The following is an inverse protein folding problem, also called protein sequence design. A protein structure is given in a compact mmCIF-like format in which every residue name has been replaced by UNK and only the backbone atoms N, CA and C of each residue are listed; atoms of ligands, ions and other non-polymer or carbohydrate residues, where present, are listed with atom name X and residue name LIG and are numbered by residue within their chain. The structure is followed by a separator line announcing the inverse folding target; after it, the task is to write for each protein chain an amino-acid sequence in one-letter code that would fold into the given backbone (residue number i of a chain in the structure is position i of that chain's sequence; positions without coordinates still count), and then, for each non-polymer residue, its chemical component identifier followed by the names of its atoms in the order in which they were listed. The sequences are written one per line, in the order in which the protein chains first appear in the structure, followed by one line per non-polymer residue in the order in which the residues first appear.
data_IF_430187326626
#
_entry.id   IF_430187326626
#
_cell.length_a   1.000
_cell.length_b   1.000
_cell.length_c   1.000
_cell.angle_alpha   90.00
_cell.angle_beta   90.00
_cell.angle_gamma   90.00
#
_symmetry.space_group_name_H-M   'P 1'
#
loop_
_entity.id
_entity.type
_entity.pdbx_description
1 polymer ?
#
# COMPACT_ATOMS: atom_id res chain seq x y z
N UNK A 1 65.15 8.48 9.55
CA UNK A 1 64.94 9.42 8.41
C UNK A 1 63.62 8.54 7.85
N UNK A 2 62.25 9.35 8.05
CA UNK A 2 61.57 9.65 6.63
C UNK A 2 61.49 8.27 5.96
N UNK A 3 60.00 8.36 6.41
CA UNK A 3 58.47 9.10 5.17
C UNK A 3 57.12 8.83 5.69
N UNK A 4 56.65 9.32 6.15
CA UNK A 4 54.99 9.57 5.67
C UNK A 4 54.41 8.74 4.42
N UNK A 5 53.71 7.98 4.83
CA UNK A 5 52.56 8.28 3.55
C UNK A 5 51.25 7.98 4.07
N UNK A 6 50.38 9.05 4.19
CA UNK A 6 49.28 9.04 4.15
C UNK A 6 47.87 7.98 3.26
N UNK A 7 47.26 7.36 4.08
CA UNK A 7 46.34 6.40 3.23
C UNK A 7 44.74 6.64 3.48
N UNK A 8 44.04 7.74 2.72
CA UNK A 8 42.89 8.74 2.90
C UNK A 8 42.01 7.30 2.20
N UNK A 9 41.35 6.55 2.96
CA UNK A 9 40.28 5.83 2.19
C UNK A 9 39.04 6.86 2.51
N UNK A 10 38.74 7.46 1.43
CA UNK A 10 37.25 7.66 1.54
C UNK A 10 35.90 6.95 1.96
N UNK A 11 35.16 6.97 2.35
CA UNK A 11 33.96 6.43 2.25
C UNK A 11 32.76 7.20 1.79
N UNK A 12 32.82 6.25 0.28
CA UNK A 12 31.92 6.94 -0.27
C UNK A 12 30.49 6.54 0.50
N UNK A 13 29.56 7.85 0.62
CA UNK A 13 28.13 7.53 0.94
C UNK A 13 27.41 7.46 -0.74
N UNK A 14 26.84 6.49 -0.20
CA UNK A 14 25.92 6.12 -1.44
C UNK A 14 25.05 6.81 -1.39
N UNK A 15 24.41 7.64 -1.29
CA UNK A 15 23.11 8.33 -1.36
C UNK A 15 22.39 8.17 -3.19
N UNK A 16 21.86 7.28 -3.06
CA UNK A 16 20.68 6.81 -3.69
C UNK A 16 19.42 8.07 -4.29
N UNK A 17 20.17 9.50 -4.14
CA UNK A 17 19.12 9.78 -4.86
C UNK A 17 18.22 9.40 -6.22
N UNK A 18 17.03 8.79 -5.82
CA UNK A 18 16.86 8.58 -7.61
C UNK A 18 16.24 10.20 -8.21
N UNK A 19 17.28 10.37 -9.01
CA UNK A 19 17.25 11.06 -9.85
C UNK A 19 15.92 10.61 -11.35
N UNK A 20 14.88 10.98 -11.06
CA UNK A 20 13.99 11.05 -12.16
C UNK A 20 14.57 11.44 -13.41
N UNK A 21 14.72 10.83 -14.53
CA UNK A 21 15.17 11.06 -15.89
C UNK A 21 14.66 11.96 -16.30
N UNK A 22 14.43 13.14 -17.31
CA UNK A 22 13.44 14.24 -17.50
C UNK A 22 12.61 13.59 -18.36
N UNK A 23 12.91 12.80 -19.26
CA UNK A 23 12.34 12.06 -19.82
C UNK A 23 10.70 11.24 -19.48
N UNK A 24 11.03 10.93 -18.28
CA UNK A 24 9.17 10.42 -17.34
C UNK A 24 8.38 11.16 -17.08
N UNK A 25 9.29 12.49 -16.63
CA UNK A 25 8.62 13.85 -15.87
C UNK A 25 7.60 14.33 -17.33
N UNK A 26 8.37 14.14 -18.68
CA UNK A 26 8.10 14.57 -19.96
C UNK A 26 6.70 13.94 -20.30
N UNK A 27 6.91 12.67 -20.55
CA UNK A 27 5.54 11.54 -20.78
C UNK A 27 4.51 11.42 -19.39
N UNK A 28 4.84 12.07 -18.66
CA UNK A 28 3.88 12.25 -17.36
C UNK A 28 2.71 13.21 -17.47
N UNK A 29 3.53 14.21 -17.63
CA UNK A 29 2.93 15.50 -18.01
C UNK A 29 2.47 15.64 -19.26
N UNK A 30 2.52 14.83 -20.26
CA UNK A 30 1.90 14.60 -21.66
C UNK A 30 0.65 13.51 -21.53
N UNK A 31 0.64 12.60 -20.65
CA UNK A 31 -0.57 11.91 -20.62
C UNK A 31 -1.68 12.59 -19.41
N UNK A 32 -1.35 13.47 -18.41
CA UNK A 32 -1.96 13.88 -17.81
C UNK A 32 -2.89 15.33 -18.51
N UNK A 33 -2.08 15.83 -19.31
CA UNK A 33 -2.51 17.08 -20.35
C UNK A 33 -3.75 16.47 -21.19
N UNK A 34 -3.21 15.47 -21.92
CA UNK A 34 -4.41 14.50 -22.42
C UNK A 34 -5.68 14.22 -21.82
N UNK A 35 -5.74 13.51 -20.80
CA UNK A 35 -6.60 12.79 -19.70
C UNK A 35 -7.27 14.12 -19.24
N UNK A 36 -7.19 15.81 -18.67
CA UNK A 36 -7.55 16.91 -18.62
C UNK A 36 -8.36 17.62 -19.62
N UNK A 37 -7.63 17.33 -21.50
CA UNK A 37 -8.24 17.62 -21.86
C UNK A 37 -9.76 17.44 -22.81
N UNK A 38 -9.55 15.55 -22.51
CA UNK A 38 -10.67 14.57 -22.56
C UNK A 38 -11.65 15.00 -21.64
N UNK A 39 -11.36 15.42 -20.13
CA UNK A 39 -12.57 15.53 -19.44
C UNK A 39 -13.39 17.16 -19.49
N UNK A 40 -12.35 18.05 -19.62
CA UNK A 40 -12.88 19.33 -20.03
C UNK A 40 -14.41 19.42 -21.16
N UNK A 41 -14.99 19.91 -20.87
CA UNK A 41 -16.42 20.34 -21.21
C UNK A 41 -16.22 21.50 -22.43
N UNK A 42 -17.39 21.29 -23.56
CA UNK A 42 -16.90 22.30 -24.56
C UNK A 42 -16.83 23.99 -24.35
N UNK A 43 -17.22 24.25 -23.44
CA UNK A 43 -16.87 25.61 -22.61
C UNK A 43 -15.53 26.16 -22.34
N UNK A 44 -15.27 24.78 -21.56
CA UNK A 44 -14.18 24.87 -20.51
C UNK A 44 -12.90 24.73 -21.50
N UNK A 45 -13.25 23.73 -23.01
CA UNK A 45 -12.13 23.99 -23.87
C UNK A 45 -11.70 25.33 -24.82
N UNK A 46 -13.00 25.68 -24.95
CA UNK A 46 -12.52 27.43 -25.26
C UNK A 46 -12.13 28.43 -24.45
N UNK A 47 -11.96 28.28 -23.51
CA UNK A 47 -11.60 28.91 -21.84
C UNK A 47 -10.13 28.58 -22.00
N UNK A 48 -9.51 27.70 -22.44
CA UNK A 48 -8.49 27.04 -21.95
C UNK A 48 -7.52 27.48 -23.07
N UNK A 49 -8.08 27.80 -24.25
CA UNK A 49 -7.09 28.88 -25.24
C UNK A 49 -6.07 29.95 -24.87
N UNK A 50 -7.06 30.36 -24.17
CA UNK A 50 -6.36 31.80 -23.40
C UNK A 50 -6.15 31.97 -22.13
N UNK A 51 -7.08 31.44 -21.02
CA UNK A 51 -6.95 30.85 -19.74
C UNK A 51 -6.37 29.72 -19.15
N UNK A 52 -5.98 29.98 -17.82
CA UNK A 52 -5.40 28.54 -17.21
C UNK A 52 -5.79 28.18 -16.07
N UNK A 53 -6.10 26.73 -16.19
CA UNK A 53 -6.91 26.09 -15.01
C UNK A 53 -6.71 26.52 -13.88
N UNK A 54 -7.27 26.93 -12.92
CA UNK A 54 -6.86 27.36 -11.30
C UNK A 54 -7.29 26.11 -10.28
N UNK A 55 -7.84 25.16 -10.73
CA UNK A 55 -7.92 23.84 -9.99
C UNK A 55 -6.86 22.78 -10.58
N UNK A 56 -5.96 23.35 -11.88
CA UNK A 56 -5.61 22.02 -11.99
C UNK A 56 -3.43 22.44 -11.95
N UNK A 57 -3.68 23.76 -12.12
CA UNK A 57 -1.98 24.62 -12.02
C UNK A 57 -1.59 24.45 -10.49
N UNK A 58 -0.26 24.04 -10.62
CA UNK A 58 0.79 24.39 -9.26
C UNK A 58 0.73 25.34 -8.56
N UNK A 59 1.32 25.58 -7.48
CA UNK A 59 1.39 26.79 -6.94
C UNK A 59 2.91 27.57 -7.28
N UNK A 60 4.00 26.57 -7.99
CA UNK A 60 4.79 27.68 -8.73
C UNK A 60 4.13 28.19 -9.90
N UNK A 61 3.35 27.47 -10.61
CA UNK A 61 2.44 28.04 -11.35
C UNK A 61 1.59 29.78 -11.49
N UNK A 62 1.25 29.12 -10.21
CA UNK A 62 0.21 30.35 -10.04
C UNK A 62 0.66 31.26 -9.71
N UNK A 63 2.43 30.96 -8.81
CA UNK A 63 3.12 32.39 -8.84
C UNK A 63 3.91 33.08 -9.82
N UNK A 64 4.53 32.01 -10.43
CA UNK A 64 4.73 32.72 -12.20
C UNK A 64 3.90 33.21 -12.64
N UNK A 65 2.62 33.22 -12.61
CA UNK A 65 1.55 33.89 -13.56
C UNK A 65 0.94 35.52 -12.69
N UNK A 66 1.44 35.04 -11.50
CA UNK A 66 1.47 36.35 -10.37
C UNK A 66 2.09 37.43 -10.77
N UNK A 67 3.79 36.82 -11.08
CA UNK A 67 5.10 37.29 -11.06
C UNK A 67 4.96 38.29 -12.73
N UNK A 68 4.43 37.30 -13.39
CA UNK A 68 4.74 37.64 -15.04
C UNK A 68 3.69 38.83 -14.83
N UNK A 69 2.52 39.26 -14.28
CA UNK A 69 1.51 40.31 -14.71
C UNK A 69 2.20 41.29 -13.27
N UNK A 70 3.82 41.36 -12.85
CA UNK A 70 4.37 42.80 -12.57
C UNK A 70 3.57 42.57 -11.08
N UNK A 71 3.79 41.63 -10.38
CA UNK A 71 2.87 41.11 -8.60
C UNK A 71 4.32 41.03 -8.38
N UNK A 72 4.95 41.50 -6.98
CA UNK A 72 6.06 40.97 -6.16
C UNK A 72 6.30 39.66 -5.92
N UNK A 73 7.20 39.43 -5.82
CA UNK A 73 7.41 37.85 -5.59
C UNK A 73 7.11 37.57 -3.82
N UNK A 74 7.23 38.13 -3.18
CA UNK A 74 6.65 38.60 -1.95
C UNK A 74 5.32 38.16 -1.80
N UNK A 75 4.56 38.36 -2.24
CA UNK A 75 2.84 38.71 -2.35
C UNK A 75 2.78 37.39 -3.16
N UNK A 76 3.08 37.20 -4.37
CA UNK A 76 3.22 35.85 -5.49
C UNK A 76 2.94 34.79 -4.51
N UNK A 77 3.58 34.78 -3.55
CA UNK A 77 4.37 33.10 -3.47
C UNK A 77 3.12 33.35 -2.11
N UNK A 78 2.91 33.71 -1.12
CA UNK A 78 1.83 33.39 -0.44
C UNK A 78 0.30 33.47 -0.48
N UNK A 79 0.28 34.19 -1.63
CA UNK A 79 -1.39 34.06 -2.04
C UNK A 79 -1.47 32.89 -3.21
N UNK A 80 -0.16 32.08 -3.98
CA UNK A 80 -0.37 30.77 -4.39
C UNK A 80 -0.69 30.25 -2.59
N UNK A 81 0.16 29.85 -2.11
CA UNK A 81 -0.12 28.83 -1.09
C UNK A 81 -1.24 29.33 -0.19
N UNK A 82 -1.79 30.34 -0.03
CA UNK A 82 -3.19 30.21 0.26
C UNK A 82 -4.78 29.68 -0.42
N UNK A 83 -4.04 29.80 -1.87
CA UNK A 83 -4.83 29.06 -2.85
C UNK A 83 -4.93 27.72 -3.59
N UNK A 84 -3.86 27.27 -2.87
CA UNK A 84 -3.74 25.85 -2.81
C UNK A 84 -3.64 25.23 -1.29
N UNK A 85 -4.05 26.10 -0.38
CA UNK A 85 -4.46 25.72 0.84
C UNK A 85 -6.46 25.91 1.45
N UNK A 86 -6.52 26.78 -0.08
CA UNK A 86 -8.14 26.62 -0.02
C UNK A 86 -8.70 25.27 -1.37
N UNK A 87 -8.18 25.01 -2.05
CA UNK A 87 -8.16 23.94 -2.23
C UNK A 87 -8.29 22.47 -2.14
N UNK A 88 -7.45 22.65 -1.33
CA UNK A 88 -6.94 21.13 -0.44
C UNK A 88 -7.71 21.50 0.94
N UNK A 89 -8.15 21.90 1.29
CA UNK A 89 -9.07 22.09 2.61
C UNK A 89 -10.09 22.07 2.01
N UNK A 90 -11.31 22.12 0.75
CA UNK A 90 -12.58 22.02 0.67
C UNK A 90 -12.82 20.38 0.20
N UNK A 91 -13.90 20.01 -0.01
CA UNK A 91 -13.94 18.64 0.83
C UNK A 91 -13.71 18.07 -0.56
N UNK A 92 -14.31 19.02 -1.85
CA UNK A 92 -14.35 18.72 -3.31
C UNK A 92 -13.19 18.82 -3.70
N UNK A 93 -11.75 19.22 -3.28
CA UNK A 93 -10.57 19.55 -3.90
C UNK A 93 -10.37 20.85 -4.70
N UNK A 94 -11.97 21.53 -5.14
CA UNK A 94 -12.37 22.29 -5.98
C UNK A 94 -12.32 23.73 -5.53
N UNK A 95 -12.27 24.68 -5.81
CA UNK A 95 -12.86 26.04 -5.68
C UNK A 95 -13.40 26.49 -7.00
N UNK A 96 -14.89 26.27 -6.11
CA UNK A 96 -16.17 26.63 -7.46
C UNK A 96 -16.11 27.97 -7.93
N UNK A 97 -16.17 28.94 -6.82
CA UNK A 97 -16.45 29.89 -7.00
C UNK A 97 -15.10 30.64 -7.10
N UNK A 98 -15.27 32.58 -7.77
CA UNK A 98 -14.26 33.56 -7.12
C UNK A 98 -14.37 33.96 -5.77
N UNK A 99 -15.87 34.09 -5.31
CA UNK A 99 -15.81 34.51 -3.77
C UNK A 99 -15.22 33.95 -3.08
N UNK A 100 -15.04 32.41 -3.06
CA UNK A 100 -14.18 31.87 -2.77
C UNK A 100 -12.90 31.96 -2.29
N UNK A 101 -12.32 33.00 -3.17
CA UNK A 101 -11.08 33.60 -3.30
C UNK A 101 -10.66 34.98 -3.00
N UNK A 102 -11.71 35.70 -3.14
CA UNK A 102 -11.71 36.89 -2.35
C UNK A 102 -12.29 36.89 -0.64
N UNK A 103 -12.48 35.74 -0.50
CA UNK A 103 -12.75 35.70 0.90
C UNK A 103 -11.18 35.29 2.03
N UNK A 104 -10.44 35.02 0.98
CA UNK A 104 -9.23 34.76 1.00
C UNK A 104 -8.39 35.84 1.92
N UNK A 105 -8.75 37.21 1.42
CA UNK A 105 -8.20 38.46 1.83
C UNK A 105 -6.98 38.96 1.32
N UNK A 106 -6.79 38.17 -0.26
CA UNK A 106 -6.11 38.48 -1.03
C UNK A 106 -5.87 40.10 -1.36
N UNK A 107 -4.69 40.78 -1.81
CA UNK A 107 -4.40 41.97 -2.71
C UNK A 107 -5.33 42.30 -3.38
N UNK A 108 -6.65 43.13 -3.35
CA UNK A 108 -7.23 43.13 -4.59
C UNK A 108 -7.03 42.92 -6.73
N UNK A 109 -5.44 43.09 -6.60
CA UNK A 109 -5.20 43.04 -7.74
C UNK A 109 -4.77 41.86 -8.08
N UNK A 110 -4.22 40.87 -6.91
CA UNK A 110 -4.40 39.32 -7.17
C UNK A 110 -5.29 38.67 -7.77
N UNK A 111 -6.67 39.38 -7.30
CA UNK A 111 -8.39 38.87 -7.79
C UNK A 111 -8.32 39.02 -8.93
N UNK A 112 -7.85 40.08 -8.99
CA UNK A 112 -7.84 40.96 -10.24
C UNK A 112 -7.28 40.23 -11.92
N UNK A 113 -6.07 39.70 -11.26
CA UNK A 113 -5.05 38.83 -12.37
C UNK A 113 -5.98 37.71 -12.37
N UNK A 114 -6.44 37.23 -11.31
CA UNK A 114 -6.47 35.64 -11.05
C UNK A 114 -7.71 35.29 -12.36
N UNK A 115 -9.30 36.29 -11.94
CA UNK A 115 -10.13 36.37 -12.93
C UNK A 115 -10.12 36.85 -14.28
N UNK A 116 -8.58 37.61 -14.74
CA UNK A 116 -8.40 37.53 -16.26
C UNK A 116 -7.69 36.49 -16.76
N UNK A 117 -6.97 35.99 -15.55
CA UNK A 117 -5.73 34.85 -16.45
C UNK A 117 -5.95 33.65 -16.40
N UNK A 118 -7.19 33.37 -15.25
CA UNK A 118 -7.88 32.07 -14.91
C UNK A 118 -8.87 31.51 -15.27
N UNK A 119 -9.68 30.14 -15.33
CA UNK A 119 -10.56 29.98 -14.86
C UNK A 119 -10.91 28.80 -13.84
N UNK A 120 -12.26 28.13 -13.41
CA UNK A 120 -12.12 27.50 -12.32
C UNK A 120 -13.00 26.41 -13.28
N UNK A 121 -11.99 25.21 -13.04
CA UNK A 121 -12.49 23.59 -13.93
C UNK A 121 -13.07 23.26 -13.34
N UNK A 122 -13.86 22.39 -13.42
CA UNK A 122 -14.91 21.43 -13.23
C UNK A 122 -14.81 20.46 -12.24
N UNK A 123 -13.65 19.71 -12.58
CA UNK A 123 -12.05 19.20 -11.92
C UNK A 123 -10.74 18.98 -11.77
N UNK A 124 -10.26 18.06 -10.80
CA UNK A 124 -8.66 18.47 -10.32
C UNK A 124 -8.69 17.08 -10.09
N UNK A 125 -7.02 16.90 -10.33
CA UNK A 125 -6.29 15.66 -9.99
C UNK A 125 -6.18 15.68 -8.17
N UNK A 126 -6.45 14.86 -7.75
CA UNK A 126 -6.81 14.69 -6.20
C UNK A 126 -5.01 13.82 -6.11
N UNK A 127 -4.70 13.41 -6.89
CA UNK A 127 -3.32 12.36 -7.30
C UNK A 127 -2.89 11.65 -8.07
N UNK A 128 -1.89 11.90 -7.95
CA UNK A 128 -1.34 11.77 -9.79
C UNK A 128 -0.10 10.52 -9.32
N UNK A 129 -0.11 9.49 -9.40
CA UNK A 129 0.78 8.38 -9.18
C UNK A 129 1.05 8.28 -10.97
N UNK A 130 2.09 8.06 -11.15
CA UNK A 130 2.72 8.05 -12.50
C UNK A 130 3.62 6.69 -11.99
N UNK A 131 3.88 5.55 -12.80
CA UNK A 131 5.22 4.67 -12.72
C UNK A 131 5.55 4.52 -14.29
N UNK A 132 6.39 5.47 -14.67
CA UNK A 132 6.91 4.62 -15.86
C UNK A 132 7.18 3.31 -16.07
N UNK A 133 7.23 2.74 -17.50
CA UNK A 133 7.21 1.10 -18.07
C UNK A 133 8.33 1.24 -17.31
N UNK A 134 9.25 1.37 -17.49
CA UNK A 134 10.73 0.85 -16.84
C UNK A 134 11.23 0.91 -15.26
N UNK A 135 10.09 1.98 -14.42
CA UNK A 135 10.45 1.71 -12.84
C UNK A 135 9.15 0.78 -12.52
N UNK A 136 8.06 0.52 -13.25
CA UNK A 136 6.98 -0.63 -12.82
C UNK A 136 7.72 -2.02 -13.34
N UNK A 137 8.08 -2.38 -14.48
CA UNK A 137 9.14 -3.24 -14.53
C UNK A 137 10.46 -3.53 -13.69
N UNK A 138 11.22 -2.95 -13.24
CA UNK A 138 11.94 -3.02 -12.12
C UNK A 138 11.49 -3.10 -10.54
N UNK A 139 10.20 -2.30 -10.51
CA UNK A 139 9.45 -2.93 -8.84
C UNK A 139 9.13 -4.41 -9.39
N UNK A 140 8.24 -4.50 -10.29
CA UNK A 140 7.70 -5.85 -10.64
C UNK A 140 8.75 -6.90 -10.13
N UNK A 141 10.07 -7.01 -10.48
CA UNK A 141 11.00 -7.83 -10.57
C UNK A 141 11.75 -7.75 -9.20
N UNK A 142 11.79 -6.55 -8.45
CA UNK A 142 12.46 -6.60 -7.35
C UNK A 142 10.97 -7.02 -6.50
N UNK A 143 10.06 -6.59 -6.03
CA UNK A 143 8.89 -7.05 -5.38
C UNK A 143 8.88 -8.67 -6.00
N UNK A 144 8.14 -9.31 -6.79
CA UNK A 144 8.74 -10.57 -6.87
C UNK A 144 9.91 -11.64 -6.56
N UNK A 145 11.15 -10.92 -6.53
CA UNK A 145 12.02 -11.41 -5.89
C UNK A 145 11.96 -11.16 -4.19
N UNK A 146 11.42 -10.48 -3.81
CA UNK A 146 11.77 -9.98 -2.11
C UNK A 146 10.71 -10.86 -1.76
N UNK A 147 9.42 -10.98 -2.51
CA UNK A 147 8.02 -12.10 -1.93
C UNK A 147 9.16 -13.33 -2.12
N UNK A 148 9.45 -14.16 -3.36
CA UNK A 148 9.95 -15.26 -3.00
C UNK A 148 10.95 -15.36 -2.09
N UNK A 149 11.98 -14.68 -1.79
CA UNK A 149 12.75 -14.64 -0.57
C UNK A 149 12.45 -14.38 0.68
N UNK A 150 11.51 -14.20 0.66
CA UNK A 150 10.76 -14.00 1.99
C UNK A 150 9.83 -15.31 2.68
N UNK A 151 9.36 -15.74 0.92
CA UNK A 151 8.75 -17.34 1.18
C UNK A 151 9.68 -18.30 1.46
N UNK A 152 10.85 -18.40 1.05
CA UNK A 152 11.82 -19.20 1.14
C UNK A 152 12.52 -19.14 2.75
N UNK A 153 13.07 -17.66 2.90
CA UNK A 153 13.25 -17.81 4.49
C UNK A 153 12.04 -18.32 5.31
N UNK A 154 11.07 -17.65 5.23
CA UNK A 154 9.79 -18.68 5.95
C UNK A 154 9.77 -20.22 6.13
N UNK A 155 9.75 -20.43 4.94
CA UNK A 155 10.01 -22.23 4.33
C UNK A 155 11.23 -22.83 5.17
N UNK A 156 12.79 -22.21 5.30
CA UNK A 156 13.46 -22.70 5.79
C UNK A 156 13.21 -22.61 7.49
N UNK A 157 12.35 -21.75 8.12
CA UNK A 157 12.58 -21.19 9.31
C UNK A 157 11.59 -22.43 10.15
N UNK A 158 10.30 -22.65 9.24
CA UNK A 158 9.57 -23.55 9.55
C UNK A 158 9.84 -24.93 9.06
N UNK A 159 10.83 -25.13 8.30
CA UNK A 159 11.54 -26.21 8.77
C UNK A 159 12.59 -27.00 9.31
N UNK A 160 13.41 -25.96 9.97
CA UNK A 160 14.04 -25.71 10.97
C UNK A 160 13.61 -26.11 12.76
N UNK A 161 12.38 -25.16 12.48
CA UNK A 161 11.65 -25.55 13.80
C UNK A 161 10.83 -26.19 14.25
N UNK A 162 10.50 -26.84 13.12
CA UNK A 162 8.93 -27.84 13.35
C UNK A 162 9.18 -28.81 12.29
N UNK A 163 8.38 -30.09 12.30
CA UNK A 163 8.51 -31.05 11.62
C UNK A 163 8.11 -30.71 10.20
N UNK A 164 8.83 -31.89 8.91
CA UNK A 164 8.47 -31.43 7.74
C UNK A 164 6.79 -31.46 7.27
N UNK A 165 5.81 -32.17 7.69
CA UNK A 165 4.89 -32.30 8.26
C UNK A 165 4.18 -30.94 8.07
N UNK A 166 4.64 -30.23 9.00
CA UNK A 166 3.86 -29.22 9.94
C UNK A 166 4.29 -27.99 8.57
N UNK A 167 5.42 -27.62 8.29
CA UNK A 167 6.25 -27.05 6.93
C UNK A 167 5.55 -26.79 6.06
N UNK A 168 5.09 -28.11 5.41
CA UNK A 168 3.99 -27.84 4.25
C UNK A 168 2.38 -27.59 4.01
N UNK A 169 2.07 -28.24 5.43
CA UNK A 169 0.73 -27.88 6.03
C UNK A 169 0.90 -26.50 6.04
N UNK A 170 2.01 -25.75 6.41
CA UNK A 170 1.55 -24.15 6.48
C UNK A 170 1.65 -23.61 4.98
N UNK A 171 2.88 -24.46 4.30
CA UNK A 171 2.89 -23.52 3.02
C UNK A 171 1.49 -23.39 2.21
N UNK A 172 0.61 -24.89 2.04
CA UNK A 172 -0.85 -24.76 1.37
C UNK A 172 -1.65 -23.97 2.17
N UNK A 173 -1.61 -23.95 3.46
CA UNK A 173 -2.65 -23.23 3.97
C UNK A 173 -2.25 -21.20 3.71
N UNK A 174 -1.13 -21.28 3.75
CA UNK A 174 -0.58 -19.74 2.79
C UNK A 174 -0.63 -19.41 1.40
N UNK A 175 -0.27 -20.51 0.90
CA UNK A 175 -1.14 -20.14 -0.54
C UNK A 175 -2.12 -20.13 -0.99
N UNK A 176 -3.35 -21.00 0.00
CA UNK A 176 -5.00 -20.56 -0.20
C UNK A 176 -5.03 -19.42 0.58
N UNK A 177 -4.64 -18.84 1.13
CA UNK A 177 -4.92 -17.27 1.83
C UNK A 177 -4.56 -16.61 0.63
N UNK A 178 -3.61 -16.46 0.15
CA UNK A 178 -2.96 -15.51 -1.09
C UNK A 178 -4.04 -15.46 -1.92
N UNK A 179 -4.08 -16.81 -2.52
CA UNK A 179 -5.15 -17.06 -4.23
C UNK A 179 -6.53 -16.34 -3.50
N UNK A 180 -7.21 -16.87 -2.28
CA UNK A 180 -8.40 -16.46 -2.35
C UNK A 180 -8.73 -15.03 -1.92
N UNK A 181 -7.32 -14.29 -1.43
CA UNK A 181 -7.10 -12.57 -1.10
C UNK A 181 -7.24 -11.91 -2.41
N UNK A 182 -6.68 -12.59 -3.25
CA UNK A 182 -6.09 -12.12 -4.66
C UNK A 182 -7.48 -12.14 -5.72
N UNK A 183 -8.41 -13.00 -5.69
CA UNK A 183 -9.31 -13.17 -5.92
C UNK A 183 -10.40 -12.40 -5.62
N UNK A 184 -10.85 -11.93 -4.27
CA UNK A 184 -11.58 -10.95 -3.84
C UNK A 184 -10.51 -9.58 -4.51
N UNK A 185 -9.56 -9.49 -4.46
CA UNK A 185 -8.95 -7.88 -4.88
C UNK A 185 -9.74 -7.96 -6.57
N UNK A 186 -9.72 -9.38 -7.24
CA UNK A 186 -10.38 -9.27 -8.65
C UNK A 186 -11.60 -8.67 -8.59
N UNK A 187 -12.32 -9.40 -8.02
CA UNK A 187 -13.66 -9.06 -7.77
C UNK A 187 -14.13 -8.20 -7.87
N UNK A 188 -14.09 -7.31 -6.14
CA UNK A 188 -13.86 -6.01 -6.04
C UNK A 188 -13.27 -4.63 -7.37
N UNK A 189 -12.66 -5.37 -7.87
CA UNK A 189 -11.83 -4.69 -9.16
C UNK A 189 -10.37 -3.60 -8.38
N UNK A 190 -10.27 -3.92 -7.28
CA UNK A 190 -9.33 -3.36 -6.76
C UNK A 190 -7.71 -3.05 -6.92
N UNK A 191 -7.55 -2.01 -7.84
CA UNK A 191 -6.27 -1.50 -8.56
C UNK A 191 -5.10 -2.78 -8.17
N UNK A 192 -3.96 -2.72 -8.41
CA UNK A 192 -2.96 -3.50 -7.96
C UNK A 192 -1.67 -2.60 -7.74
N UNK A 193 -1.66 -1.96 -6.66
CA UNK A 193 -0.90 -0.97 -6.79
C UNK A 193 0.36 -0.92 -6.04
N UNK A 194 1.10 -0.20 -5.49
CA UNK A 194 2.12 -0.92 -4.46
C UNK A 194 1.91 -1.27 -2.86
N UNK A 195 1.50 -0.34 -2.51
CA UNK A 195 0.48 -0.24 -1.16
C UNK A 195 -0.39 -1.77 -1.40
N UNK A 196 -0.72 -2.47 -1.62
CA UNK A 196 -1.83 -3.27 -1.94
C UNK A 196 -0.79 -4.53 -2.20
N UNK A 197 0.46 -4.53 -2.73
CA UNK A 197 1.30 -5.66 -3.12
C UNK A 197 2.19 -5.61 -1.64
N UNK A 198 1.78 -4.58 -0.95
CA UNK A 198 2.72 -4.96 0.34
C UNK A 198 1.29 -5.32 1.01
N UNK A 199 0.40 -5.31 1.06
CA UNK A 199 -0.51 -5.84 1.78
C UNK A 199 -0.97 -7.59 1.82
N UNK A 200 -0.34 -7.62 0.87
CA UNK A 200 -0.17 -9.18 0.51
C UNK A 200 0.86 -10.12 1.47
N UNK A 201 1.77 -8.83 1.39
CA UNK A 201 3.27 -9.46 1.85
C UNK A 201 3.17 -9.50 3.60
N UNK A 202 1.96 -8.35 3.64
CA UNK A 202 1.83 -8.08 5.46
C UNK A 202 0.83 -9.68 5.71
N UNK A 203 -0.25 -9.87 5.02
CA UNK A 203 -1.01 -11.10 5.16
C UNK A 203 -0.53 -12.48 5.04
N UNK A 204 0.73 -12.79 4.48
CA UNK A 204 1.61 -13.57 4.38
C UNK A 204 2.28 -13.98 5.56
N UNK A 205 2.81 -13.12 6.00
CA UNK A 205 3.31 -12.44 7.47
C UNK A 205 2.63 -12.98 8.42
N UNK A 206 1.19 -12.46 8.50
CA UNK A 206 0.23 -12.46 9.67
C UNK A 206 -0.33 -14.06 9.65
N UNK A 207 -0.83 -14.53 8.75
CA UNK A 207 -1.42 -16.03 8.39
C UNK A 207 -0.22 -16.70 9.54
N UNK A 208 0.93 -16.71 8.86
CA UNK A 208 1.96 -17.46 9.16
C UNK A 208 2.30 -17.81 10.65
N UNK A 209 2.17 -16.15 11.31
CA UNK A 209 2.26 -16.08 13.25
C UNK A 209 1.48 -16.69 13.88
N UNK A 210 0.22 -16.74 13.12
CA UNK A 210 -1.23 -17.18 14.03
C UNK A 210 -0.73 -19.11 13.79
N UNK A 211 -0.74 -19.22 12.80
CA UNK A 211 -0.16 -20.91 12.34
C UNK A 211 0.94 -21.29 12.76
N UNK A 212 2.41 -20.44 13.23
CA UNK A 212 3.15 -20.92 14.34
C UNK A 212 2.80 -21.23 15.65
N UNK A 213 1.97 -20.32 16.28
CA UNK A 213 1.30 -20.42 17.72
C UNK A 213 0.45 -21.52 17.71
N UNK A 214 -0.34 -21.95 17.02
CA UNK A 214 -1.15 -23.36 17.33
C UNK A 214 -0.19 -24.59 16.60
N UNK A 215 0.83 -24.78 15.87
CA UNK A 215 1.40 -25.77 15.68
C UNK A 215 2.46 -26.15 16.93
N UNK A 216 2.74 -24.78 17.56
CA UNK A 216 3.53 -25.11 18.62
C UNK A 216 3.16 -25.46 19.88
N UNK A 217 1.64 -25.22 20.04
CA UNK A 217 0.95 -25.69 20.80
C UNK A 217 0.57 -27.13 20.63
N UNK A 218 0.46 -27.38 19.52
CA UNK A 218 0.10 -28.80 19.00
C UNK A 218 1.56 -29.65 18.68
N UNK A 219 2.28 -29.43 19.10
CA UNK A 219 3.45 -29.77 19.33
C UNK A 219 4.05 -30.36 20.54
N UNK A 220 3.69 -29.33 21.90
CA UNK A 220 3.79 -29.50 23.04
C UNK A 220 2.47 -30.67 23.86
N UNK A 221 1.31 -29.93 23.06
CA UNK A 221 0.14 -31.20 23.35
C UNK A 221 0.67 -33.02 22.66
N UNK A 222 1.62 -33.11 22.02
CA UNK A 222 1.94 -34.42 21.06
C UNK A 222 2.56 -34.68 22.22
N UNK A 223 3.78 -34.20 23.04
CA UNK A 223 4.69 -34.71 23.80
C UNK A 223 3.95 -35.14 24.88
N UNK A 224 2.64 -34.79 25.48
CA UNK A 224 2.22 -34.93 26.90
C UNK A 224 0.83 -35.88 26.92
N UNK A 225 -0.13 -35.47 25.71
CA UNK A 225 -0.82 -36.33 25.24
C UNK A 225 -0.64 -37.54 24.38
N UNK A 226 0.31 -38.35 24.25
CA UNK A 226 0.86 -39.67 24.21
C UNK A 226 0.40 -40.54 23.18
N UNK A 227 -0.60 -41.14 23.70
CA UNK A 227 -1.79 -41.69 23.86
C UNK A 227 -3.61 -41.22 23.50
N UNK A 228 -3.10 -40.27 23.47
CA UNK A 228 -4.61 -39.95 22.73
C UNK A 228 -4.72 -39.74 21.16
N UNK A 229 -6.17 -39.75 20.63
CA UNK A 229 -6.58 -39.62 19.08
C UNK A 229 -6.15 -37.98 18.82
N UNK A 230 -5.27 -38.25 17.70
CA UNK A 230 -4.76 -36.90 16.57
C UNK A 230 -6.47 -35.74 16.55
N UNK A 231 -7.04 -36.27 16.47
CA UNK A 231 -8.61 -35.54 16.21
C UNK A 231 -8.71 -34.90 17.69
N UNK A 232 -8.26 -35.69 19.21
CA UNK A 232 -8.97 -35.16 20.17
C UNK A 232 -7.54 -33.69 20.34
N UNK A 233 -6.41 -34.25 19.93
CA UNK A 233 -5.22 -33.62 20.60
C UNK A 233 -5.50 -32.07 19.73
N UNK A 234 -5.40 -32.11 18.37
CA UNK A 234 -5.68 -31.20 17.48
C UNK A 234 -7.14 -29.98 17.94
N UNK A 235 -7.32 -30.45 18.15
CA UNK A 235 -9.40 -30.11 19.02
C UNK A 235 -8.70 -29.05 20.53
N UNK A 236 -7.73 -30.14 21.29
CA UNK A 236 -7.60 -28.86 22.52
C UNK A 236 -6.60 -28.32 22.12
N UNK A 237 -5.60 -28.44 21.25
CA UNK A 237 -4.63 -27.50 20.94
C UNK A 237 -5.32 -26.23 20.45
N UNK A 238 -6.54 -26.07 19.13
CA UNK A 238 -6.92 -25.13 18.90
C UNK A 238 -7.43 -24.33 19.68
N UNK A 239 -8.51 -24.74 20.89
CA UNK A 239 -9.15 -24.42 21.89
C UNK A 239 -8.46 -23.69 22.98
N UNK A 240 -6.82 -24.43 23.17
CA UNK A 240 -5.94 -23.59 23.65
C UNK A 240 -5.48 -22.02 23.69
N UNK A 241 -5.08 -22.16 22.00
CA UNK A 241 -4.75 -20.95 21.74
C UNK A 241 -5.83 -20.02 20.44
N UNK A 242 -7.13 -20.46 20.55
CA UNK A 242 -8.48 -19.49 20.04
C UNK A 242 -8.19 -18.25 20.56
N UNK A 243 -8.30 -18.30 21.94
CA UNK A 243 -8.93 -16.61 22.40
C UNK A 243 -7.66 -15.90 21.99
N UNK A 244 -6.35 -16.27 22.04
CA UNK A 244 -5.44 -15.45 21.27
C UNK A 244 -5.54 -15.09 20.51
N UNK A 245 -5.71 -16.16 19.55
CA UNK A 245 -5.80 -15.83 18.00
C UNK A 245 -6.73 -15.06 17.49
N UNK A 246 -8.01 -15.03 18.14
CA UNK A 246 -9.30 -14.22 17.90
C UNK A 246 -8.78 -12.26 18.66
N UNK A 247 -8.38 -12.68 19.58
CA UNK A 247 -8.29 -11.27 20.22
C UNK A 247 -6.94 -10.41 19.20
N UNK A 248 -5.96 -10.93 18.77
CA UNK A 248 -4.71 -10.40 17.96
C UNK A 248 -5.63 -9.95 16.48
N UNK A 249 -6.29 -10.88 16.19
CA UNK A 249 -7.20 -10.68 14.46
C UNK A 249 -7.72 -9.43 15.00
N UNK A 250 -8.89 -9.73 15.89
CA UNK A 250 -9.69 -8.68 15.82
C UNK A 250 -9.29 -6.94 16.17
N UNK A 251 -7.87 -7.21 17.18
CA UNK A 251 -7.38 -5.64 17.20
C UNK A 251 -7.33 -5.12 16.05
N UNK A 252 -6.35 -6.03 15.43
CA UNK A 252 -5.63 -5.89 13.94
C UNK A 252 -6.93 -5.40 13.52
N UNK A 253 -7.84 -6.02 13.23
CA UNK A 253 -8.49 -6.26 11.78
C UNK A 253 -9.29 -4.83 12.48
N UNK A 254 -9.93 -4.84 13.76
CA UNK A 254 -10.37 -3.35 14.38
C UNK A 254 -9.58 -1.88 13.89
N UNK A 255 -8.25 -1.79 13.54
CA UNK A 255 -7.37 -1.07 13.28
C UNK A 255 -7.39 -0.95 11.84
N UNK A 256 -7.49 -1.68 10.97
CA UNK A 256 -7.51 -1.81 9.57
C UNK A 256 -8.70 -1.44 9.06
N UNK A 257 -10.33 -1.73 9.50
CA UNK A 257 -11.24 -1.04 9.93
C UNK A 257 -11.28 0.46 9.97
N UNK A 258 -10.27 0.87 10.76
CA UNK A 258 -10.57 2.00 10.77
C UNK A 258 -9.69 3.02 9.91
N UNK A 259 -8.75 2.45 9.56
CA UNK A 259 -7.88 2.50 8.12
C UNK A 259 -8.80 2.65 6.61
N UNK A 260 -9.49 1.88 6.58
CA UNK A 260 -10.65 1.76 5.42
C UNK A 260 -11.63 2.88 5.62
N UNK A 261 -12.01 3.41 6.82
CA UNK A 261 -12.74 4.31 6.69
C UNK A 261 -11.98 5.87 6.73
N UNK A 262 -11.52 5.83 7.25
CA UNK A 262 -10.49 7.11 7.40
C UNK A 262 -9.39 7.51 6.88
N UNK A 263 -8.73 6.31 6.19
CA UNK A 263 -7.12 6.61 5.54
C UNK A 263 -7.17 6.80 4.13
N UNK A 264 -8.11 7.71 3.63
CA UNK A 264 -8.29 8.41 2.41
C UNK A 264 -7.88 7.29 1.08
N UNK A 265 -8.04 7.84 -0.15
CA UNK A 265 -8.04 6.72 -1.28
C UNK A 265 -6.75 6.11 -1.29
N UNK A 266 -5.28 6.59 -1.24
CA UNK A 266 -4.36 6.43 -1.53
C UNK A 266 -4.26 4.37 -0.81
N UNK A 267 -4.18 4.53 0.57
CA UNK A 267 -4.35 3.40 1.30
C UNK A 267 -5.52 2.47 1.57
N UNK A 268 -7.03 3.01 0.80
CA UNK A 268 -7.82 2.02 0.52
C UNK A 268 -7.99 0.96 0.11
N UNK A 269 -7.37 0.89 -0.86
CA UNK A 269 -6.72 -0.67 -1.37
C UNK A 269 -6.11 -1.39 -0.68
N UNK A 270 -4.77 -0.95 0.18
CA UNK A 270 -4.29 -1.41 1.21
C UNK A 270 -5.02 -1.97 2.09
N UNK A 271 -5.85 -0.93 2.57
CA UNK A 271 -6.70 -1.33 3.85
C UNK A 271 -7.72 -2.94 3.23
N UNK A 272 -8.25 -2.60 2.39
CA UNK A 272 -9.55 -3.38 1.59
C UNK A 272 -8.58 -4.81 1.86
N UNK A 273 -7.33 -4.90 1.16
CA UNK A 273 -7.00 -6.22 0.72
C UNK A 273 -6.75 -6.39 2.50
N UNK A 274 -5.80 -5.82 3.27
CA UNK A 274 -5.59 -6.01 4.83
C UNK A 274 -6.76 -7.04 5.06
N UNK A 275 -7.81 -6.14 5.52
CA UNK A 275 -9.16 -6.19 6.12
C UNK A 275 -9.56 -8.08 5.35
N UNK A 276 -9.60 -8.49 4.17
CA UNK A 276 -9.90 -9.17 3.80
C UNK A 276 -8.78 -10.50 3.80
N UNK A 277 -7.33 -9.90 4.01
CA UNK A 277 -6.54 -11.55 4.53
C UNK A 277 -6.62 -11.76 5.65
N UNK A 278 -6.79 -10.73 6.80
CA UNK A 278 -6.98 -11.26 8.34
C UNK A 278 -7.96 -11.95 8.20
N UNK A 279 -9.25 -11.42 7.97
CA UNK A 279 -10.55 -12.51 8.37
C UNK A 279 -9.88 -14.21 7.28
N UNK A 280 -9.54 -13.69 6.44
CA UNK A 280 -9.57 -15.40 5.76
C UNK A 280 -8.22 -16.12 6.34
N UNK A 281 -7.25 -15.33 6.66
CA UNK A 281 -6.23 -15.73 7.50
C UNK A 281 -6.29 -16.26 9.35
N UNK A 282 -7.41 -16.10 9.86
CA UNK A 282 -7.87 -15.94 10.60
C UNK A 282 -8.12 -17.43 10.45
N UNK A 283 -9.59 -17.46 9.73
CA UNK A 283 -10.18 -18.67 9.59
C UNK A 283 -9.52 -20.02 9.18
N UNK A 284 -8.65 -19.64 8.10
CA UNK A 284 -7.65 -20.69 7.14
C UNK A 284 -6.70 -21.42 8.45
N UNK A 285 -6.01 -20.78 9.52
CA UNK A 285 -5.18 -20.75 10.34
C UNK A 285 -5.50 -22.21 11.10
N UNK A 286 -7.20 -21.28 11.50
CA UNK A 286 -8.07 -22.33 12.65
C UNK A 286 -8.21 -23.76 12.15
N UNK A 287 -8.66 -23.37 10.88
CA UNK A 287 -9.18 -24.44 10.26
C UNK A 287 -8.68 -25.61 9.10
N UNK A 288 -8.48 -25.11 8.13
CA UNK A 288 -7.46 -25.69 7.12
C UNK A 288 -6.31 -25.74 7.40
N UNK A 289 -5.40 -25.37 8.47
CA UNK A 289 -4.17 -25.57 8.41
C UNK A 289 -3.54 -27.10 9.76
N UNK A 290 -4.87 -27.07 10.25
CA UNK A 290 -5.35 -28.47 11.37
C UNK A 290 -5.72 -29.37 10.41
N UNK A 291 -6.89 -29.02 9.49
CA UNK A 291 -7.21 -30.12 8.29
C UNK A 291 -6.46 -30.69 7.68
N UNK A 292 -5.10 -29.94 7.13
CA UNK A 292 -4.09 -30.83 6.63
C UNK A 292 -3.12 -31.66 7.21
N UNK A 293 -2.82 -31.13 8.45
CA UNK A 293 -2.03 -32.06 9.58
C UNK A 293 -2.96 -33.32 10.03
N UNK A 294 -3.92 -33.39 10.25
CA UNK A 294 -4.96 -34.24 10.44
C UNK A 294 -4.92 -35.46 9.67
N UNK A 295 -4.54 -34.69 7.96
CA UNK A 295 -4.88 -35.77 6.99
C UNK A 295 -3.73 -36.42 7.04
N UNK A 296 -2.58 -35.69 7.02
CA UNK A 296 -0.85 -36.40 6.93
C UNK A 296 -0.87 -37.27 8.23
N UNK A 297 -0.96 -37.22 9.29
CA UNK A 297 -0.67 -37.18 10.83
C UNK A 297 -1.61 -38.70 10.62
N UNK A 298 -2.77 -39.06 10.17
CA UNK A 298 -3.80 -40.29 10.08
C UNK A 298 -2.99 -40.92 9.19
N UNK A 299 -2.28 -40.40 8.34
CA UNK A 299 -1.30 -41.20 6.81
C UNK A 299 0.05 -42.08 7.80
N UNK A 300 0.73 -41.25 8.91
CA UNK A 300 1.25 -41.36 9.40
C UNK A 300 1.39 -42.60 10.33
N UNK A 301 0.29 -42.29 11.01
CA UNK A 301 -0.05 -43.20 12.43
C UNK A 301 -0.61 -44.19 11.61
N UNK A 302 -1.43 -44.39 10.85
CA UNK A 302 -2.01 -45.72 10.07
C UNK A 302 -1.19 -46.31 9.54
N UNK A 303 0.03 -46.31 9.21
CA UNK A 303 1.33 -46.92 8.75
C UNK A 303 1.98 -47.88 9.71
N UNK A 304 1.79 -47.51 11.05
CA UNK A 304 2.42 -47.88 12.45
C UNK A 304 1.84 -49.01 12.58
N UNK A 305 0.27 -49.01 12.97
CA UNK A 305 -0.98 -50.00 12.92
C UNK A 305 -0.81 -51.14 12.62
N UNK A 306 -0.25 -51.32 10.90
CA UNK A 306 0.05 -51.89 10.17
C UNK A 306 1.33 -53.18 10.49
N UNK A 307 2.31 -52.84 11.11
CA UNK A 307 3.17 -53.87 11.86
C UNK A 307 3.06 -54.48 12.91
#
# INVERSE_FOLDING_TARGET
PTTRTDGNTGQAKEQGESRETPQEEVEGTGISIIIADALKTPEEKALSAEKKDLNNISQQEISGLLVSQKISRDTAEPSAEKLVQLRTGNESGLINNFEEIEALGLRPRVVEVLKEQTYLGSFTFLSQEMVGPQVGHNLRKKTTLATVWAMLGMLIYIAIRFRFIFGVSAVITLMHDVLVTLSFILFFRVELTLPVVAAILTIVGYSLNDTIVIFDRIRDNMKIMKRQEVVLLLDSSINQTLSRTIMTSLTTLLTVIALFFFGGEVIHGFSFTLMVGIVLGTYSTIYQSCAWLKIWEQKAFGRTKKK
#
